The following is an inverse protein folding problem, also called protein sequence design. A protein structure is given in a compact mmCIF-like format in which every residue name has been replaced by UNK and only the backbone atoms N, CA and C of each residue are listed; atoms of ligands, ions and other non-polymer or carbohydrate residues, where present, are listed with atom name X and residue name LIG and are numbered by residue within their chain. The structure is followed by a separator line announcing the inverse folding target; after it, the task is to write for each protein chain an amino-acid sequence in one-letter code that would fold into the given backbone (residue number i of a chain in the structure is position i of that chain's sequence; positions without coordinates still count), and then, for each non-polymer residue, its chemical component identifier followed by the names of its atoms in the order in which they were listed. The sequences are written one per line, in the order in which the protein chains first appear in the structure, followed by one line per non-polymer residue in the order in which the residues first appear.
data_IF_145724998139
#
_entry.id   IF_145724998139
#
_cell.length_a   1.000
_cell.length_b   1.000
_cell.length_c   1.000
_cell.angle_alpha   90.00
_cell.angle_beta   90.00
_cell.angle_gamma   90.00
#
_symmetry.space_group_name_H-M   'P 1'
#
loop_
_entity.id
_entity.type
_entity.pdbx_description
1 polymer ?
#
# COMPACT_ATOMS: atom_id res chain seq x y z
N UNK A 1 -14.68 -19.74 10.20
CA UNK A 1 -13.84 -19.24 8.25
C UNK A 1 -12.52 -18.96 9.00
N UNK A 2 -11.45 -19.35 8.16
CA UNK A 2 -10.17 -19.50 8.54
C UNK A 2 -9.46 -18.06 7.87
N UNK A 3 -9.03 -17.26 9.07
CA UNK A 3 -8.13 -16.13 8.69
C UNK A 3 -7.21 -15.44 7.53
N UNK A 4 -6.60 -16.92 7.30
CA UNK A 4 -5.33 -16.90 6.51
C UNK A 4 -6.17 -17.45 5.11
N UNK A 5 -7.43 -17.99 4.71
CA UNK A 5 -8.41 -18.01 3.56
C UNK A 5 -8.58 -16.93 3.16
N UNK A 6 -9.13 -16.50 4.23
CA UNK A 6 -10.21 -15.28 4.08
C UNK A 6 -8.69 -14.13 3.41
N UNK A 7 -7.82 -14.06 4.10
CA UNK A 7 -6.64 -12.88 3.53
C UNK A 7 -5.83 -13.25 2.28
N UNK A 8 -6.05 -14.50 1.65
CA UNK A 8 -5.43 -14.79 0.42
C UNK A 8 -6.93 -14.27 -0.99
N UNK A 9 -7.72 -14.91 -0.63
CA UNK A 9 -8.89 -14.60 -1.37
C UNK A 9 -9.07 -12.73 -1.49
N UNK A 10 -8.52 -12.27 -0.33
CA UNK A 10 -8.80 -10.51 -0.46
C UNK A 10 -7.51 -10.24 -1.26
N UNK A 11 -6.77 -10.71 -1.30
CA UNK A 11 -5.32 -10.77 -2.25
C UNK A 11 -5.37 -10.62 -3.14
N UNK A 12 -6.16 -12.31 -3.83
CA UNK A 12 -6.64 -12.29 -5.39
C UNK A 12 -7.29 -11.33 -5.61
N UNK A 13 -8.44 -10.79 -5.23
CA UNK A 13 -9.77 -10.34 -5.67
C UNK A 13 -9.10 -9.08 -5.91
N UNK A 14 -8.45 -8.25 -4.96
CA UNK A 14 -7.38 -6.92 -4.94
C UNK A 14 -6.62 -6.93 -6.42
N UNK A 15 -6.00 -7.96 -6.46
CA UNK A 15 -4.85 -7.95 -7.47
C UNK A 15 -6.27 -7.97 -8.80
N UNK A 16 -6.56 -9.19 -9.18
CA UNK A 16 -7.77 -8.78 -10.16
C UNK A 16 -8.56 -7.47 -10.35
N UNK A 17 -9.02 -6.79 -9.31
CA UNK A 17 -9.60 -5.77 -9.32
C UNK A 17 -9.13 -4.50 -9.87
N UNK A 18 -7.68 -4.77 -9.49
CA UNK A 18 -6.80 -3.38 -9.55
C UNK A 18 -5.70 -3.39 -10.60
N UNK A 19 -5.25 -4.47 -11.04
CA UNK A 19 -4.57 -4.91 -11.86
C UNK A 19 -3.12 -4.16 -12.16
N UNK A 20 -3.39 -3.44 -13.12
CA UNK A 20 -1.97 -2.89 -12.95
C UNK A 20 -1.48 -1.73 -12.35
N UNK A 21 -2.48 -0.93 -11.74
CA UNK A 21 -2.87 -0.34 -10.32
C UNK A 21 -1.93 -0.92 -9.44
N UNK A 22 -2.25 -2.68 -9.21
CA UNK A 22 -2.05 -3.40 -7.62
C UNK A 22 0.01 -2.95 -8.17
N UNK A 23 0.08 -3.30 -9.35
CA UNK A 23 1.40 -3.86 -9.24
C UNK A 23 2.40 -2.17 -9.29
N UNK A 24 1.79 -1.39 -9.78
CA UNK A 24 2.64 0.29 -9.59
C UNK A 24 2.55 0.25 -8.24
N UNK A 25 1.28 -0.01 -7.41
CA UNK A 25 1.39 0.52 -5.68
C UNK A 25 2.60 -0.70 -5.70
N UNK A 26 2.82 -1.85 -5.99
CA UNK A 26 4.04 -2.31 -4.79
C UNK A 26 5.05 -2.56 -5.93
N UNK A 27 5.40 -1.94 -6.80
CA UNK A 27 6.56 -1.24 -7.17
C UNK A 27 6.84 -0.09 -6.72
N UNK A 28 5.93 0.82 -6.03
CA UNK A 28 6.21 2.26 -5.67
C UNK A 28 7.20 1.81 -4.36
N UNK A 29 6.14 1.06 -3.38
CA UNK A 29 6.35 0.64 -1.91
C UNK A 29 7.35 -0.02 -1.73
N UNK A 30 7.98 -1.01 -2.79
CA UNK A 30 9.18 -2.04 -3.04
C UNK A 30 10.26 -0.91 -3.01
N UNK A 31 10.10 -0.09 -4.29
CA UNK A 31 11.19 1.28 -4.35
C UNK A 31 12.03 2.00 -3.29
N UNK A 32 10.71 2.62 -2.56
CA UNK A 32 10.52 3.07 -1.10
C UNK A 32 11.07 2.49 -0.32
N UNK A 33 10.53 1.07 0.55
CA UNK A 33 10.94 0.28 1.35
C UNK A 33 10.92 0.97 2.00
N UNK A 34 9.68 1.71 2.85
CA UNK A 34 9.81 2.68 4.04
C UNK A 34 9.89 2.10 4.87
N UNK A 35 9.62 0.94 5.23
CA UNK A 35 10.64 -0.13 6.59
C UNK A 35 11.84 -0.19 6.52
N UNK A 36 12.86 -0.20 5.58
CA UNK A 36 13.94 -0.55 5.48
C UNK A 36 13.98 -1.88 5.40
N UNK A 37 12.86 -3.22 5.19
CA UNK A 37 13.49 -4.72 4.85
C UNK A 37 14.74 -4.66 4.51
N UNK A 38 15.72 -5.47 5.44
CA UNK A 38 16.74 -5.61 4.98
C UNK A 38 17.17 -6.84 3.98
N UNK A 39 17.85 -6.81 2.93
CA UNK A 39 18.72 -7.61 2.62
C UNK A 39 17.70 -8.48 2.09
N UNK A 40 17.21 -9.01 2.04
CA UNK A 40 15.84 -10.29 2.18
C UNK A 40 14.65 -9.95 1.57
N UNK A 41 14.47 -8.57 0.93
CA UNK A 41 13.49 -8.39 0.15
C UNK A 41 12.67 -8.66 -1.16
N UNK A 42 12.14 -9.71 -1.05
CA UNK A 42 11.34 -9.84 -2.24
C UNK A 42 9.85 -8.91 -2.85
N UNK A 43 9.45 -9.23 -4.08
CA UNK A 43 7.46 -8.25 -4.15
C UNK A 43 6.87 -8.46 -3.50
N UNK A 44 7.06 -9.73 -2.74
CA UNK A 44 6.06 -10.30 -1.93
C UNK A 44 5.51 -9.30 -0.43
N UNK A 45 6.51 -8.96 0.18
CA UNK A 45 6.70 -8.59 1.60
C UNK A 45 6.17 -7.57 1.82
N UNK A 46 5.70 -6.74 1.26
CA UNK A 46 4.82 -5.35 1.66
C UNK A 46 3.07 -6.08 1.00
N UNK A 47 3.11 -7.13 0.94
CA UNK A 47 1.42 -7.33 0.12
C UNK A 47 0.55 -7.12 1.01
N UNK A 48 0.61 -7.16 2.37
CA UNK A 48 -0.66 -7.46 2.97
C UNK A 48 -0.83 -5.67 3.49
N UNK A 49 0.34 -5.15 3.28
CA UNK A 49 -0.07 -3.41 3.57
C UNK A 49 -0.29 -3.01 2.38
N UNK A 50 -0.15 -3.48 1.37
CA UNK A 50 -0.75 -3.25 0.02
C UNK A 50 -2.24 -2.81 0.00
N UNK A 51 -2.55 -4.54 0.25
CA UNK A 51 -3.71 -5.37 0.23
C UNK A 51 -5.02 -4.25 1.61
N UNK A 52 -3.85 -3.89 2.68
CA UNK A 52 -4.67 -3.09 3.69
C UNK A 52 -5.24 -1.63 2.78
N UNK A 53 -4.32 -1.08 2.27
CA UNK A 53 -4.00 0.22 1.96
C UNK A 53 -5.29 0.13 0.41
N UNK A 54 -5.32 -0.69 -0.33
CA UNK A 54 -6.40 -0.79 -1.34
C UNK A 54 -7.51 -0.86 -1.13
N UNK A 55 -7.90 -1.65 -0.26
CA UNK A 55 -9.34 -2.27 0.27
C UNK A 55 -9.71 -0.83 0.62
N UNK A 56 -9.02 0.05 1.00
CA UNK A 56 -9.44 1.65 1.52
C UNK A 56 -9.02 2.84 0.65
N UNK A 57 -8.64 2.13 -0.60
CA UNK A 57 -8.26 3.46 -1.31
C UNK A 57 -9.04 4.46 -1.45
N UNK A 58 -10.49 3.84 -1.91
CA UNK A 58 -11.66 5.18 -2.05
C UNK A 58 -11.76 5.86 -0.98
N UNK A 59 -11.29 5.47 0.20
CA UNK A 59 -11.27 6.54 1.06
C UNK A 59 -10.81 7.37 1.09
N UNK A 60 -9.91 8.07 0.19
CA UNK A 60 -8.88 8.93 -0.14
C UNK A 60 -9.81 9.74 -0.91
N UNK A 61 -9.53 11.21 -0.48
CA UNK A 61 -9.88 11.77 -1.58
C UNK A 61 -9.33 13.16 -2.32
N UNK A 62 -7.89 13.19 -1.66
CA UNK A 62 -7.06 13.80 -2.45
C UNK A 62 -5.99 13.39 -1.87
N UNK A 63 -4.54 13.79 -2.59
CA UNK A 63 -2.99 13.69 -1.90
C UNK A 63 -3.13 13.42 -0.59
N UNK A 64 -3.52 14.46 0.00
CA UNK A 64 -3.08 14.45 2.19
C UNK A 64 -4.41 13.70 2.55
N UNK A 65 -5.36 13.28 2.09
CA UNK A 65 -5.60 12.02 2.51
C UNK A 65 -5.16 10.53 2.45
N UNK A 66 -4.61 10.25 1.40
CA UNK A 66 -4.17 8.81 0.72
C UNK A 66 -2.90 8.51 1.38
N UNK A 67 -2.25 10.24 2.09
CA UNK A 67 -0.81 10.15 2.74
C UNK A 67 -0.94 9.85 3.52
N UNK A 68 -2.21 10.18 4.68
CA UNK A 68 -2.61 9.93 5.70
C UNK A 68 -2.86 8.29 6.22
N UNK A 69 -3.69 7.93 5.18
CA UNK A 69 -4.02 6.45 5.27
C UNK A 69 -3.06 5.66 4.72
N UNK A 70 -2.16 5.92 3.71
CA UNK A 70 -1.05 4.83 4.05
C UNK A 70 -0.23 4.56 4.98
N UNK A 71 0.19 6.20 5.73
CA UNK A 71 0.87 6.50 7.30
C UNK A 71 0.20 5.09 8.19
N UNK A 72 -1.30 5.66 8.47
CA UNK A 72 -2.17 4.67 9.08
C UNK A 72 -1.71 3.60 8.69
N UNK A 73 -1.36 3.34 7.85
CA UNK A 73 -1.69 1.32 7.46
C UNK A 73 -0.47 0.84 7.94
N UNK A 74 0.63 1.66 7.40
CA UNK A 74 1.97 1.29 8.19
C UNK A 74 2.19 1.41 9.84
N UNK A 75 1.44 2.45 10.43
CA UNK A 75 1.79 2.30 11.63
C UNK A 75 1.14 1.01 12.36
N UNK A 76 0.59 0.52 11.72
CA UNK A 76 -1.01 -0.62 12.40
C UNK A 76 -0.43 -1.59 12.04
N UNK A 77 0.36 -1.85 11.20
CA UNK A 77 1.13 -3.09 10.82
C UNK A 77 2.71 -3.43 11.30
N UNK A 78 3.21 -2.51 11.55
CA UNK A 78 4.45 -2.38 11.77
C UNK A 78 5.12 -1.34 13.11
N UNK A 79 3.41 -1.03 13.90
CA UNK A 79 4.16 -0.04 15.34
C UNK A 79 4.42 1.56 14.91
N UNK A 80 4.75 2.32 16.00
CA UNK A 80 5.04 3.59 15.84
C UNK A 80 6.50 3.38 16.03
N UNK A 81 7.42 2.34 16.78
CA UNK A 81 8.78 2.54 16.24
C UNK A 81 9.42 2.19 15.17
N UNK A 82 8.49 1.18 14.84
CA UNK A 82 9.14 0.87 13.47
C UNK A 82 8.69 1.82 11.65
N UNK A 83 8.09 2.06 12.13
CA UNK A 83 6.90 3.01 11.10
C UNK A 83 7.50 4.31 10.56
N UNK A 84 8.02 4.69 11.55
CA UNK A 84 9.12 6.03 11.33
C UNK A 84 7.67 7.28 11.28
N UNK A 85 8.06 8.34 10.88
CA UNK A 85 6.98 9.65 11.14
C UNK A 85 6.59 9.88 9.32
N UNK A 86 5.05 10.48 9.31
CA UNK A 86 4.28 10.95 8.57
C UNK A 86 5.16 11.16 7.08
N UNK A 87 6.07 11.81 7.43
CA UNK A 87 7.37 12.35 6.26
C UNK A 87 7.99 11.31 5.64
N UNK A 88 8.14 10.35 5.94
CA UNK A 88 8.69 9.35 5.50
C UNK A 88 7.85 8.54 4.22
N UNK A 89 6.68 8.77 4.37
CA UNK A 89 5.33 8.40 3.53
C UNK A 89 5.22 9.29 1.86
N UNK A 90 5.78 10.73 2.47
CA UNK A 90 5.58 11.75 1.51
C UNK A 90 5.60 10.97 -0.24
N UNK A 91 6.64 10.82 -0.56
CA UNK A 91 7.13 10.86 -1.87
C UNK A 91 6.77 9.29 -2.82
N UNK A 92 6.02 8.78 -1.51
CA UNK A 92 5.51 7.35 -1.94
C UNK A 92 3.85 7.61 -2.64
N UNK A 93 3.38 8.17 -1.00
CA UNK A 93 1.85 8.93 -1.66
C UNK A 93 1.84 9.56 -2.71
N UNK A 94 2.63 10.27 -3.52
CA UNK A 94 2.46 11.08 -4.02
C UNK A 94 2.39 10.34 -5.32
N UNK A 95 3.43 9.40 -5.41
CA UNK A 95 3.75 8.34 -7.10
C UNK A 95 2.65 7.63 -6.74
N UNK A 96 1.53 7.19 -5.85
CA UNK A 96 0.58 6.05 -5.72
C UNK A 96 -0.66 7.43 -6.23
N UNK A 97 -0.67 8.24 -5.79
CA UNK A 97 -2.13 9.17 -5.94
C UNK A 97 -2.04 9.70 -7.48
N UNK A 98 -1.02 10.02 -7.87
CA UNK A 98 -0.91 9.88 -9.83
C UNK A 98 -1.01 8.76 -10.27
N UNK A 99 -0.72 7.48 -10.17
CA UNK A 99 -0.92 6.33 -10.57
C UNK A 99 -2.56 6.17 -10.17
N UNK A 100 -2.60 6.02 -8.84
CA UNK A 100 -4.50 5.95 -9.16
C UNK A 100 -5.35 7.08 -9.84
N UNK A 101 -4.93 8.03 -9.78
CA UNK A 101 -5.50 9.17 -11.12
C UNK A 101 -5.61 8.69 -12.49
N UNK A 102 -4.64 8.02 -12.74
CA UNK A 102 -4.44 7.32 -13.90
C UNK A 102 -5.61 6.34 -14.31
N UNK A 103 -5.50 5.54 -13.21
CA UNK A 103 -6.27 3.95 -13.07
C UNK A 103 -7.81 5.20 -13.17
N UNK A 104 -8.11 5.65 -12.43
CA UNK A 104 -9.44 6.09 -12.12
C UNK A 104 -9.83 6.81 -13.85
N UNK A 105 -9.23 7.05 -14.65
CA UNK A 105 -9.58 7.59 -15.42
C UNK A 105 -9.53 6.93 -17.17
N UNK A 106 -9.27 5.77 -16.51
CA UNK A 106 -9.44 4.71 -17.56
C UNK A 106 -10.72 4.23 -17.49
#
# INVERSE_FOLDING_TARGET
MHPEIEARQQHRILQKEYGSFYRAVSDIIFRHNPIDLDGKRNTGEYDPEIDALLSRIQEAENLDTLHELLFEVFRTDFGEENCGDRQRYEAAASEIWKAYERHRAM
#
